data_IF_809364252826
#
_entry.id   IF_809364252826
#
_cell.length_a   1.000
_cell.length_b   1.000
_cell.length_c   1.000
_cell.angle_alpha   90.00
_cell.angle_beta   90.00
_cell.angle_gamma   90.00
#
_symmetry.space_group_name_H-M   'P 1'
#
loop_
_entity.id
_entity.type
_entity.pdbx_description
1 polymer ?
#
# COMPACT_ATOMS: atom_id res chain seq x y z
N UNK A 1 -23.01 -3.67 -14.02
CA UNK A 1 -22.66 -3.57 -12.11
C UNK A 1 -23.47 -2.33 -12.32
N UNK A 2 -24.21 -2.23 -11.08
CA UNK A 2 -25.26 -0.80 -10.53
C UNK A 2 -24.31 0.09 -10.14
N UNK A 3 -24.86 1.05 -10.76
CA UNK A 3 -24.14 2.52 -10.35
C UNK A 3 -23.55 2.72 -9.09
N UNK A 4 -24.52 2.48 -8.14
CA UNK A 4 -24.29 2.47 -6.75
C UNK A 4 -22.92 1.58 -5.90
N UNK A 5 -23.20 0.59 -6.27
CA UNK A 5 -21.74 -0.07 -6.43
C UNK A 5 -20.48 0.52 -6.60
N UNK A 6 -20.53 1.56 -8.31
CA UNK A 6 -19.26 1.89 -8.40
C UNK A 6 -19.12 3.19 -7.91
N UNK A 7 -20.34 3.74 -7.35
CA UNK A 7 -20.07 4.66 -6.41
C UNK A 7 -19.26 4.56 -5.10
N UNK A 8 -19.58 3.34 -4.16
CA UNK A 8 -19.38 2.91 -3.52
C UNK A 8 -17.63 2.82 -3.13
N UNK A 9 -17.59 2.40 -4.46
CA UNK A 9 -15.88 1.87 -5.05
C UNK A 9 -15.29 3.03 -4.53
N UNK A 10 -15.66 3.93 -5.49
CA UNK A 10 -14.70 5.74 -5.85
C UNK A 10 -14.47 5.94 -4.55
N UNK A 11 -15.60 6.12 -3.63
CA UNK A 11 -15.50 6.75 -2.36
C UNK A 11 -14.69 5.73 -1.13
N UNK A 12 -14.79 4.79 -1.28
CA UNK A 12 -13.00 4.15 -0.79
C UNK A 12 -11.66 3.62 -1.10
N UNK A 13 -11.55 4.54 -2.82
CA UNK A 13 -10.96 4.58 -3.48
C UNK A 13 -10.06 5.98 -3.17
N UNK A 14 -10.91 6.52 -3.02
CA UNK A 14 -10.85 8.10 -1.98
C UNK A 14 -10.46 8.17 -1.10
N UNK A 15 -10.98 7.71 0.25
CA UNK A 15 -10.30 7.43 1.46
C UNK A 15 -9.09 6.80 1.59
N UNK A 16 -9.09 5.04 0.95
CA UNK A 16 -7.53 4.64 0.50
C UNK A 16 -6.89 5.43 0.46
N UNK A 17 -6.61 6.50 -0.93
CA UNK A 17 -5.80 7.02 -1.56
C UNK A 17 -5.24 8.05 -0.34
N UNK A 18 -6.46 8.83 0.85
CA UNK A 18 -6.50 9.74 1.55
C UNK A 18 -5.52 9.54 2.60
N UNK A 19 -5.87 8.15 3.27
CA UNK A 19 -5.28 7.34 4.54
C UNK A 19 -3.48 6.59 3.59
N UNK A 20 -3.91 6.23 2.33
CA UNK A 20 -2.46 5.73 2.25
C UNK A 20 -1.57 6.75 2.16
N UNK A 21 -1.78 8.15 1.39
CA UNK A 21 -0.74 9.48 1.15
C UNK A 21 0.05 9.69 2.93
N UNK A 22 -1.00 9.64 3.98
CA UNK A 22 -0.58 9.70 4.75
C UNK A 22 0.39 8.74 5.99
N UNK A 23 0.17 7.55 5.87
CA UNK A 23 0.57 6.20 6.55
C UNK A 23 0.75 5.10 5.94
N UNK A 24 0.34 4.81 4.33
CA UNK A 24 0.55 3.73 3.52
C UNK A 24 -0.30 2.42 3.65
N UNK A 25 -1.72 2.92 4.64
CA UNK A 25 -2.31 2.31 4.79
C UNK A 25 -3.99 1.96 3.98
N UNK A 26 -3.47 2.78 2.59
CA UNK A 26 -4.85 2.71 1.63
C UNK A 26 -5.36 1.47 1.09
N UNK A 27 -4.69 0.28 0.79
CA UNK A 27 -4.93 -0.97 1.08
C UNK A 27 -5.71 -1.91 1.89
N UNK A 28 -5.31 -1.58 2.88
CA UNK A 28 -6.90 -2.00 4.20
C UNK A 28 -7.88 -1.72 4.19
N UNK A 29 -8.66 -0.20 3.12
CA UNK A 29 -9.39 -0.29 3.32
C UNK A 29 -10.33 -0.39 1.82
N UNK A 30 -9.35 -0.57 0.97
CA UNK A 30 -9.26 -0.56 -0.34
C UNK A 30 -9.90 -2.08 -0.88
N UNK A 31 -9.20 -3.08 -0.70
CA UNK A 31 -8.87 -4.29 -0.78
C UNK A 31 -10.15 -5.01 -0.39
N UNK A 32 -10.51 -4.57 1.46
CA UNK A 32 -12.05 -5.63 1.63
C UNK A 32 -13.03 -4.81 1.46
N UNK A 33 -13.15 -3.57 1.20
CA UNK A 33 -14.46 -3.41 0.36
C UNK A 33 -14.55 -3.50 -1.41
N UNK A 34 -13.56 -3.63 -2.06
CA UNK A 34 -13.68 -4.65 -3.33
C UNK A 34 -13.84 -5.81 -2.61
N UNK A 35 -13.35 -6.62 -2.35
CA UNK A 35 -13.54 -8.00 -2.30
C UNK A 35 -15.16 -8.26 -1.65
N UNK A 36 -15.76 -7.96 -0.85
CA UNK A 36 -16.96 -7.59 -0.82
C UNK A 36 -18.09 -7.17 -1.58
N UNK A 37 -17.69 -5.85 -2.56
CA UNK A 37 -18.43 -5.82 -3.54
C UNK A 37 -18.51 -6.44 -4.67
N UNK A 38 -17.34 -7.00 -5.32
CA UNK A 38 -17.38 -7.65 -6.03
C UNK A 38 -17.14 -9.29 -5.68
N UNK A 39 -18.16 -10.09 -5.11
CA UNK A 39 -17.90 -11.46 -4.82
C UNK A 39 -17.59 -12.34 -5.83
N UNK A 40 -17.99 -11.74 -6.96
CA UNK A 40 -18.08 -13.09 -8.02
C UNK A 40 -16.79 -12.92 -9.29
N UNK A 41 -16.31 -11.77 -8.52
CA UNK A 41 -15.07 -12.07 -9.74
C UNK A 41 -13.65 -12.62 -8.49
N UNK A 42 -12.95 -13.26 -9.84
CA UNK A 42 -11.73 -13.63 -8.94
C UNK A 42 -10.66 -13.14 -8.28
N UNK A 43 -10.09 -13.43 -7.02
CA UNK A 43 -8.96 -12.45 -6.34
C UNK A 43 -8.26 -11.88 -7.11
N UNK A 44 -7.43 -12.84 -7.97
CA UNK A 44 -6.45 -11.96 -8.96
C UNK A 44 -6.84 -10.78 -9.55
N UNK A 45 -8.30 -10.81 -10.48
CA UNK A 45 -8.79 -9.98 -11.27
C UNK A 45 -9.40 -8.42 -10.11
N UNK A 46 -9.61 -8.53 -9.04
CA UNK A 46 -9.57 -7.57 -7.91
C UNK A 46 -8.97 -6.74 -7.64
N UNK A 47 -7.33 -7.74 -7.21
CA UNK A 47 -6.62 -6.94 -6.82
C UNK A 47 -5.69 -6.05 -7.94
N UNK A 48 -5.56 -7.25 -9.36
CA UNK A 48 -5.06 -6.17 -10.51
C UNK A 48 -5.57 -4.80 -10.74
N UNK A 49 -7.51 -4.70 -10.67
CA UNK A 49 -8.18 -3.84 -10.60
C UNK A 49 -7.59 -3.07 -9.67
N UNK A 50 -7.40 -3.27 -8.27
CA UNK A 50 -7.12 -2.30 -7.51
C UNK A 50 -5.74 -1.66 -7.93
N UNK A 51 -4.55 -2.09 -8.31
CA UNK A 51 -3.06 -1.83 -8.28
C UNK A 51 -3.43 -0.33 -9.40
N UNK A 52 -3.93 0.00 -10.23
CA UNK A 52 -4.65 1.28 -11.22
C UNK A 52 -4.90 2.48 -10.05
N UNK A 53 -5.80 2.22 -9.40
CA UNK A 53 -6.09 3.21 -8.26
C UNK A 53 -5.13 3.58 -7.47
N UNK A 54 -4.31 2.21 -6.94
CA UNK A 54 -3.48 2.74 -5.85
C UNK A 54 -2.15 3.35 -6.50
N UNK A 55 -1.58 2.82 -7.45
CA UNK A 55 -0.03 3.74 -8.28
C UNK A 55 -0.70 5.13 -8.91
N UNK A 56 -1.82 5.35 -8.98
CA UNK A 56 -2.41 6.92 -9.68
C UNK A 56 -2.21 8.08 -8.04
N UNK A 57 -3.06 7.14 -6.98
CA UNK A 57 -2.63 8.35 -5.64
C UNK A 57 -1.38 8.25 -5.08
N UNK A 58 -1.07 7.03 -5.31
CA UNK A 58 0.81 7.24 -4.70
C UNK A 58 1.69 7.71 -5.77
N UNK A 59 1.25 7.96 -6.77
CA UNK A 59 2.14 8.86 -7.88
C UNK A 59 1.75 10.54 -7.32
N UNK A 60 0.49 10.73 -7.07
CA UNK A 60 -0.01 12.24 -6.64
C UNK A 60 0.82 12.82 -5.62
N UNK A 61 0.80 11.58 -4.70
CA UNK A 61 0.92 11.96 -3.27
C UNK A 61 2.70 12.14 -3.15
N UNK A 62 3.19 11.08 -4.05
CA UNK A 62 5.34 11.02 -4.27
C UNK A 62 5.53 12.67 -4.64
N UNK A 63 4.28 13.02 -5.82
CA UNK A 63 5.07 14.64 -6.35
C UNK A 63 5.02 15.73 -5.56
N UNK A 64 4.29 15.60 -4.21
CA UNK A 64 4.30 16.45 -3.69
C UNK A 64 5.51 15.55 -2.29
N UNK A 65 5.54 14.80 -1.71
CA UNK A 65 6.96 14.13 -0.90
C UNK A 65 8.10 14.82 -1.42
N UNK A 66 8.20 14.33 -2.49
CA UNK A 66 9.47 14.86 -3.29
C UNK A 66 9.95 16.21 -3.19
N UNK A 67 9.40 16.97 -3.19
CA UNK A 67 9.30 18.71 -3.11
C UNK A 67 10.38 18.72 -1.50
N UNK A 68 10.14 17.76 -1.21
CA UNK A 68 10.45 18.15 0.41
C UNK A 68 11.72 17.46 1.18
N UNK A 69 11.82 16.19 0.60
CA UNK A 69 12.71 15.06 0.87
C UNK A 69 13.93 15.05 -0.33
N UNK A 70 15.02 15.11 0.15
CA UNK A 70 15.86 14.57 -1.07
C UNK A 70 16.18 12.75 -1.22
N UNK A 71 16.42 12.61 -2.04
CA UNK A 71 16.17 11.13 -2.29
C UNK A 71 18.10 10.70 -2.73
N UNK A 72 18.93 9.36 -2.19
CA UNK A 72 19.46 9.25 -3.03
C UNK A 72 19.26 8.41 -4.61
N UNK A 73 19.22 8.93 -5.61
CA UNK A 73 19.11 8.36 -6.82
C UNK A 73 19.45 6.62 -7.52
N UNK A 74 20.63 6.56 -6.36
CA UNK A 74 21.73 5.92 -7.07
C UNK A 74 20.72 4.26 -5.94
N UNK A 75 20.19 4.33 -4.57
CA UNK A 75 19.73 3.48 -3.64
C UNK A 75 18.39 3.29 -4.07
N UNK A 76 17.84 4.55 -4.34
CA UNK A 76 16.66 3.95 -4.86
C UNK A 76 16.46 3.46 -6.29
N UNK A 77 17.81 3.48 -7.18
CA UNK A 77 16.66 2.71 -8.26
C UNK A 77 17.08 0.76 -8.19
N UNK A 78 18.18 0.67 -7.06
CA UNK A 78 18.44 -0.68 -7.19
C UNK A 78 17.26 -0.99 -6.32
N UNK A 79 16.78 -0.15 -5.06
CA UNK A 79 15.54 -0.93 -4.48
C UNK A 79 14.16 -0.42 -5.22
N UNK A 80 14.25 -0.35 -6.45
CA UNK A 80 12.94 0.02 -6.96
C UNK A 80 13.34 -0.90 -8.07
N UNK A 81 13.90 -1.38 -8.62
CA UNK A 81 14.04 -2.36 -9.71
C UNK A 81 14.00 -3.77 -8.92
N UNK A 82 14.52 -3.98 -7.12
CA UNK A 82 14.21 -5.18 -6.49
C UNK A 82 12.83 -5.56 -6.34
N UNK A 83 12.28 -4.36 -6.22
CA UNK A 83 10.49 -4.18 -5.60
C UNK A 83 9.78 -4.44 -7.12
N UNK A 84 9.94 -3.80 -8.12
CA UNK A 84 9.29 -4.05 -9.46
C UNK A 84 9.40 -5.58 -9.45
N UNK A 85 10.67 -6.24 -9.59
CA UNK A 85 10.87 -7.99 -9.79
C UNK A 85 10.04 -8.78 -9.11
N UNK A 86 10.42 -8.41 -8.11
CA UNK A 86 9.86 -9.14 -6.33
C UNK A 86 8.00 -9.11 -6.58
N UNK A 87 7.44 -7.74 -6.76
CA UNK A 87 5.87 -7.63 -6.96
C UNK A 87 5.60 -8.59 -8.23
N UNK A 88 6.03 -8.28 -9.68
CA UNK A 88 6.01 -8.98 -10.73
C UNK A 88 5.40 -10.12 -10.37
N UNK A 89 6.84 -11.00 -9.57
CA UNK A 89 6.40 -12.16 -9.47
C UNK A 89 5.47 -12.75 -7.99
N UNK A 90 4.76 -12.13 -7.37
CA UNK A 90 4.40 -11.54 -6.31
C UNK A 90 3.21 -12.06 -6.92
N UNK A 91 2.86 -11.02 -7.77
CA UNK A 91 1.66 -11.22 -8.83
C UNK A 91 0.83 -12.09 -9.64
N UNK A 92 2.31 -13.20 -10.19
CA UNK A 92 2.48 -14.40 -10.72
C UNK A 92 1.58 -15.53 -9.90
N UNK A 93 2.54 -15.35 -8.85
CA UNK A 93 1.60 -16.61 -7.85
C UNK A 93 0.46 -16.14 -7.62
N UNK A 94 0.02 -15.29 -7.44
CA UNK A 94 -1.61 -14.37 -7.05
C UNK A 94 -1.90 -15.31 -8.09
N UNK A 95 -2.06 -15.58 -9.62
CA UNK A 95 -2.63 -15.87 -10.74
C UNK A 95 -2.72 -17.29 -10.97
N UNK A 96 -1.77 -17.83 -10.67
CA UNK A 96 -1.44 -19.23 -10.28
C UNK A 96 -2.42 -20.16 -8.99
N UNK A 97 -2.39 -19.67 -8.23
CA UNK A 97 -3.44 -19.92 -7.15
C UNK A 97 -4.52 -19.81 -7.33
N UNK A 98 -5.31 -21.47 -6.39
CA UNK A 98 -6.83 -21.47 -7.10
C UNK A 98 -7.53 -20.50 -6.08
N UNK A 99 -8.85 -19.91 -6.46
CA UNK A 99 -9.42 -18.83 -5.79
C UNK A 99 -10.12 -19.21 -4.61
N UNK A 100 -10.55 -20.37 -4.65
CA UNK A 100 -11.10 -21.17 -3.42
C UNK A 100 -10.50 -21.30 -2.21
N UNK A 101 -8.88 -21.23 -2.54
CA UNK A 101 -7.91 -21.38 -1.37
C UNK A 101 -7.38 -19.82 -0.45
N UNK A 102 -7.27 -19.05 -1.72
CA UNK A 102 -7.24 -17.71 -1.66
C UNK A 102 -8.03 -16.82 -1.16
N UNK A 103 -9.12 -17.24 -0.84
CA UNK A 103 -10.18 -16.64 0.01
C UNK A 103 -10.50 -16.49 1.50
N UNK A 104 -9.96 -18.01 1.99
CA UNK A 104 -9.36 -17.82 3.73
C UNK A 104 -8.63 -17.61 3.79
N UNK A 105 -7.19 -17.72 3.04
CA UNK A 105 -6.10 -17.02 3.21
C UNK A 105 -5.19 -16.22 3.30
N UNK A 106 -6.20 -15.35 2.24
CA UNK A 106 -6.44 -13.46 2.29
C UNK A 106 -7.35 -12.79 3.63
N UNK A 107 -8.01 -13.91 4.22
CA UNK A 107 -8.74 -13.29 5.28
C UNK A 107 -7.98 -13.45 6.09
N UNK A 108 -6.98 -14.22 6.72
CA UNK A 108 -5.98 -14.87 7.30
C UNK A 108 -4.88 -13.79 7.30
N UNK A 109 -4.17 -13.43 6.14
CA UNK A 109 -3.47 -12.64 5.88
C UNK A 109 -3.95 -10.84 6.11
N UNK A 110 -5.07 -10.56 6.05
CA UNK A 110 -5.76 -9.39 6.51
C UNK A 110 -5.77 -9.51 8.21
N UNK A 111 -6.32 -10.62 9.04
CA UNK A 111 -6.49 -10.44 10.35
C UNK A 111 -4.63 -10.34 10.83
N UNK A 112 -3.43 -11.24 10.25
CA UNK A 112 -2.12 -11.34 10.86
C UNK A 112 -1.72 -9.75 10.53
N UNK A 113 -1.98 -9.33 9.73
CA UNK A 113 -1.65 -7.79 9.39
C UNK A 113 -2.33 -7.12 10.32
N UNK A 114 -3.67 -7.00 10.09
CA UNK A 114 -4.03 -6.19 11.40
C UNK A 114 -3.64 -6.46 12.59
N UNK A 115 -3.39 -7.61 12.96
CA UNK A 115 -2.81 -8.14 14.85
C UNK A 115 -1.06 -7.21 14.55
N UNK A 116 -0.83 -7.38 13.39
CA UNK A 116 0.77 -7.50 13.49
C UNK A 116 1.01 -5.66 13.06
N UNK A 117 -0.08 -5.10 12.24
CA UNK A 117 -0.23 -3.41 12.80
C UNK A 117 -0.42 -2.93 14.13
N UNK A 118 -1.66 -3.92 14.88
CA UNK A 118 -1.79 -3.55 16.26
C UNK A 118 -0.63 -3.43 17.20
N UNK A 119 0.47 -4.36 16.80
CA UNK A 119 1.02 -4.59 17.79
C UNK A 119 2.80 -4.58 17.93
N UNK A 120 2.75 -3.75 16.82
CA UNK A 120 3.87 -2.84 16.36
C UNK A 120 4.25 -1.92 16.93
N UNK A 121 3.83 -1.41 18.42
CA UNK A 121 3.63 0.04 18.94
C UNK A 121 4.66 1.17 19.63
N UNK A 122 6.03 1.03 18.88
CA UNK A 122 6.73 1.66 18.61
C UNK A 122 7.22 2.59 17.62
N UNK A 123 6.15 3.46 16.36
CA UNK A 123 6.17 4.20 15.34
C UNK A 123 6.85 5.47 15.53
N UNK A 124 7.73 5.97 14.96
CA UNK A 124 7.94 7.16 15.39
C UNK A 124 8.85 8.02 16.22
N UNK A 125 9.40 7.58 16.95
CA UNK A 125 10.69 7.65 17.44
C UNK A 125 12.38 7.62 17.20
N UNK A 126 12.26 6.67 16.57
CA UNK A 126 13.43 7.15 15.64
C UNK A 126 14.42 7.94 14.95
N UNK A 127 15.23 8.61 15.74
CA UNK A 127 16.04 9.42 15.33
C UNK A 127 16.73 9.52 13.89
N UNK A 128 17.17 9.83 13.34
CA UNK A 128 17.98 9.46 11.66
C UNK A 128 19.14 8.84 12.08
N UNK A 129 19.64 7.54 12.24
CA UNK A 129 20.81 6.72 12.40
C UNK A 129 21.30 6.81 11.06
N UNK A 130 22.80 7.36 11.26
CA UNK A 130 23.80 7.04 10.22
C UNK A 130 24.04 5.11 9.73
N UNK A 131 24.18 4.73 9.19
CA UNK A 131 23.86 3.46 8.87
C UNK A 131 25.36 3.10 7.36
N UNK A 132 26.65 2.21 7.33
CA UNK A 132 26.82 2.45 6.05
C UNK A 132 26.25 2.04 4.84
N UNK A 133 26.93 2.51 3.69
CA UNK A 133 26.06 2.75 2.49
C UNK A 133 25.79 0.91 2.19
N UNK A 134 26.65 0.15 2.09
CA UNK A 134 26.60 -0.76 2.11
C UNK A 134 25.56 -1.45 2.01
N UNK A 135 25.67 -0.89 3.82
CA UNK A 135 24.12 -2.17 4.79
C UNK A 135 23.13 -1.36 3.93
N UNK A 136 22.79 -0.06 4.03
CA UNK A 136 21.67 0.41 3.42
C UNK A 136 21.16 -0.16 2.34
N UNK A 137 21.91 -0.49 0.99
CA UNK A 137 21.75 -1.08 -0.05
C UNK A 137 21.25 -2.56 0.50
N UNK A 138 22.14 -3.49 1.47
CA UNK A 138 21.76 -4.86 1.54
C UNK A 138 20.11 -4.86 2.26
N UNK A 139 20.03 -4.09 3.36
CA UNK A 139 18.75 -3.79 4.05
C UNK A 139 17.83 -3.30 2.77
N UNK A 140 17.52 -2.23 2.43
CA UNK A 140 16.69 -1.71 1.37
C UNK A 140 16.45 -2.89 0.38
N UNK A 141 17.40 -3.83 -0.47
CA UNK A 141 16.92 -4.57 -1.32
C UNK A 141 15.92 -5.98 -0.24
N UNK A 142 16.69 -5.84 0.77
CA UNK A 142 15.67 -7.16 1.73
C UNK A 142 14.42 -6.85 2.04
N UNK A 143 14.25 -5.16 2.68
CA UNK A 143 13.13 -4.66 2.34
C UNK A 143 12.16 -4.58 1.13
N UNK A 144 12.77 -3.96 -0.49
CA UNK A 144 11.91 -4.24 -1.38
C UNK A 144 11.81 -5.75 -1.57
N UNK A 145 12.52 -6.45 -1.85
CA UNK A 145 11.94 -8.17 -2.31
C UNK A 145 10.87 -8.57 -1.42
N UNK A 146 10.99 -8.48 -0.30
CA UNK A 146 10.18 -9.16 0.49
C UNK A 146 8.48 -7.95 0.95
N UNK A 147 8.94 -7.21 0.92
CA UNK A 147 7.74 -6.35 0.85
C UNK A 147 6.86 -6.11 -0.41
N UNK A 148 8.10 -6.04 -1.38
CA UNK A 148 7.73 -6.00 -2.93
C UNK A 148 6.90 -7.15 -3.30
N UNK A 149 7.24 -8.90 -3.02
CA UNK A 149 6.61 -9.78 -3.12
C UNK A 149 5.79 -9.74 -2.38
N UNK A 150 5.08 -9.50 -1.57
CA UNK A 150 4.00 -9.22 -0.33
C UNK A 150 2.99 -8.31 -1.26
N UNK A 151 3.58 -7.11 -1.98
CA UNK A 151 2.60 -6.04 -1.83
C UNK A 151 2.24 -7.02 -3.51
N UNK A 152 3.07 -7.15 -4.40
CA UNK A 152 2.27 -7.73 -5.70
C UNK A 152 1.43 -8.84 -5.54
N UNK A 153 1.59 -9.55 -4.50
CA UNK A 153 0.82 -10.87 -3.87
C UNK A 153 -0.63 -10.78 -3.27
N UNK A 154 -0.80 -9.67 -2.45
CA UNK A 154 -1.87 -9.30 -1.79
C UNK A 154 -1.91 -7.70 -1.75
N UNK A 155 -1.23 -6.65 -1.04
CA UNK A 155 -0.75 -5.34 -1.46
C UNK A 155 -1.51 -4.64 0.19
N UNK A 156 -2.40 -5.09 0.82
CA UNK A 156 -2.48 -4.34 1.98
C UNK A 156 -1.62 -3.92 2.94
N UNK A 157 -1.35 -2.66 3.45
CA UNK A 157 -0.35 -1.97 3.99
C UNK A 157 0.75 -2.13 3.95
N UNK A 158 0.91 -2.24 2.20
CA UNK A 158 2.41 -2.43 2.08
C UNK A 158 3.38 -0.99 2.27
N UNK A 159 2.84 0.45 2.54
CA UNK A 159 3.02 1.46 2.43
C UNK A 159 3.89 1.18 3.98
N UNK A 160 2.96 0.41 4.63
CA UNK A 160 3.26 0.43 6.42
C UNK A 160 4.53 -0.15 6.75
N UNK A 161 4.68 -1.35 5.90
CA UNK A 161 5.69 -1.93 5.40
C UNK A 161 7.18 -1.14 5.13
N UNK A 162 7.10 -0.59 4.18
CA UNK A 162 8.56 -0.19 3.92
C UNK A 162 8.90 0.95 4.78
N UNK A 163 7.63 1.76 4.89
CA UNK A 163 7.62 2.86 6.18
C UNK A 163 8.46 2.05 7.39
N UNK A 164 8.34 1.05 7.97
CA UNK A 164 8.96 0.00 8.93
C UNK A 164 10.20 -0.43 8.37
N UNK A 165 10.50 -1.15 7.43
CA UNK A 165 11.48 -1.52 7.20
C UNK A 165 12.53 -0.32 6.80
N UNK A 166 12.16 0.65 6.44
CA UNK A 166 13.48 1.80 6.09
C UNK A 166 13.40 2.69 7.17
N UNK A 167 12.59 2.73 8.48
CA UNK A 167 12.99 3.49 9.21
C UNK A 167 13.74 2.13 10.45
N UNK A 168 13.59 1.04 10.55
CA UNK A 168 14.29 -0.02 11.52
C UNK A 168 15.52 -0.46 10.84
N UNK A 169 15.31 -0.36 9.35
CA UNK A 169 17.01 -1.28 8.89
C UNK A 169 17.88 -0.60 8.18
N UNK A 170 17.09 0.60 7.59
CA UNK A 170 17.86 1.78 7.52
C UNK A 170 18.27 3.03 8.06
N UNK A 171 17.54 3.12 9.38
CA UNK A 171 17.40 4.36 10.07
C UNK A 171 17.76 5.66 9.72
N UNK A 172 16.23 5.54 8.53
CA UNK A 172 15.72 6.74 8.17
C UNK A 172 14.65 7.65 9.40
N UNK A 173 14.62 8.46 9.20
CA UNK A 173 13.95 9.41 9.97
C UNK A 173 12.36 9.13 9.34
N UNK A 174 10.73 9.36 9.90
CA UNK A 174 9.91 9.04 9.19
C UNK A 174 9.39 9.47 8.21
N UNK A 175 9.82 10.89 7.47
CA UNK A 175 9.09 11.38 6.25
C UNK A 175 10.48 11.28 5.34
N UNK A 176 11.56 11.09 5.52
CA UNK A 176 12.21 10.18 4.31
C UNK A 176 12.23 8.59 4.28
N UNK A 177 11.50 7.82 5.02
CA UNK A 177 10.80 6.82 5.15
C UNK A 177 9.56 6.25 3.96
N UNK A 178 8.39 7.66 4.56
CA UNK A 178 7.64 7.94 4.54
C UNK A 178 7.97 7.55 2.21
N UNK A 179 8.70 9.10 2.05
CA UNK A 179 8.87 9.44 0.50
C UNK A 179 9.53 7.92 -0.13
N UNK A 180 10.29 7.47 0.59
CA UNK A 180 11.07 6.20 0.22
C UNK A 180 9.89 5.31 -0.24
N UNK A 181 9.27 4.88 0.68
CA UNK A 181 8.10 3.86 0.95
C UNK A 181 7.49 4.17 -0.28
N UNK A 182 6.73 5.69 -0.61
CA UNK A 182 5.64 5.74 -1.54
C UNK A 182 6.60 5.22 -2.92
N UNK A 183 7.47 5.93 -3.14
CA UNK A 183 8.38 5.84 -4.46
C UNK A 183 8.50 4.39 -4.71
N UNK A 184 9.07 3.72 -3.94
CA UNK A 184 9.64 1.57 -4.18
C UNK A 184 7.43 1.53 -4.18
N UNK A 185 6.46 1.46 -3.46
CA UNK A 185 5.10 1.59 -3.89
C UNK A 185 4.66 1.68 -4.60
N UNK A 186 5.27 3.13 -5.76
CA UNK A 186 5.07 3.21 -7.54
C UNK A 186 5.34 1.92 -8.61
N UNK A 187 7.07 1.71 -7.85
CA UNK A 187 7.83 0.34 -8.66
C UNK A 187 7.32 -1.04 -8.73
N UNK A 188 6.30 -1.12 -7.20
CA UNK A 188 5.72 -2.69 -7.17
C UNK A 188 4.29 -2.30 -7.81
N UNK A 189 3.73 -1.64 -7.49
CA UNK A 189 2.02 -0.83 -8.25
C UNK A 189 2.65 -1.42 -9.89
N UNK A 190 3.47 -1.00 -10.04
CA UNK A 190 3.51 -1.08 -11.35
C UNK A 190 4.23 -1.95 -12.23
N UNK A 191 5.04 -3.05 -11.17
CA UNK A 191 5.32 -4.29 -11.63
C UNK A 191 4.38 -5.08 -11.52
N UNK A 192 3.26 -5.16 -10.52
CA UNK A 192 2.01 -5.79 -10.76
C UNK A 192 1.20 -5.23 -11.77
N UNK A 193 0.99 -3.98 -12.43
CA UNK A 193 -0.05 -3.64 -13.25
C UNK A 193 0.60 -4.34 -14.43
N UNK A 194 1.84 -4.45 -14.83
CA UNK A 194 3.14 -5.15 -15.85
C UNK A 194 2.07 -6.70 -15.99
N UNK A 195 2.10 -7.24 -14.96
CA UNK A 195 1.78 -8.32 -14.87
C UNK A 195 0.11 -8.59 -15.30
N UNK A 196 -0.67 -7.92 -14.40
CA UNK A 196 -1.98 -8.00 -14.59
C UNK A 196 -2.81 -7.43 -15.75
N UNK A 197 -1.91 -6.22 -16.30
CA UNK A 197 -2.05 -6.11 -17.40
C UNK A 197 -1.69 -7.20 -18.84
N UNK A 198 -0.90 -7.67 -18.74
CA UNK A 198 -0.45 -9.19 -20.10
C UNK A 198 -1.44 -10.19 -19.50
N UNK A 199 -1.62 -10.58 -18.50
CA UNK A 199 -2.84 -11.43 -17.78
C UNK A 199 -4.56 -11.07 -18.18
N UNK A 200 -4.77 -10.11 -18.83
CA UNK A 200 -5.80 -9.39 -19.01
C UNK A 200 -6.72 -9.20 -18.03
N UNK A 201 -6.25 -9.28 -16.67
CA UNK A 201 -7.14 -9.33 -14.82
C UNK A 201 -7.10 -7.86 -14.61
N UNK A 202 -7.37 -6.93 -15.38
CA UNK A 202 -7.24 -4.92 -15.33
C UNK A 202 -9.24 -4.88 -15.38
N UNK A 203 -10.19 -4.59 -14.46
CA UNK A 203 -11.06 -4.09 -15.34
C UNK A 203 -11.51 -2.67 -15.57
N UNK A 204 -10.88 -2.26 -16.02
CA UNK A 204 -10.42 -0.66 -16.51
C UNK A 204 -11.88 -0.06 -15.98
N UNK A 205 -12.89 -0.41 -16.53
CA UNK A 205 -14.05 -0.13 -16.25
C UNK A 205 -14.53 0.71 -14.42
N UNK A 206 -13.93 0.01 -13.71
CA UNK A 206 -13.88 0.40 -12.02
C UNK A 206 -12.42 0.98 -12.10
N UNK A 207 -11.32 0.07 -12.67
CA UNK A 207 -10.35 1.39 -12.20
C UNK A 207 -10.05 2.55 -12.73
N UNK A 208 -10.88 2.99 -13.84
CA UNK A 208 -10.32 4.33 -14.00
C UNK A 208 -11.15 5.33 -12.97
N UNK A 209 -12.12 5.13 -13.10
CA UNK A 209 -13.14 6.28 -11.85
C UNK A 209 -12.58 5.94 -10.40
N UNK A 210 -11.85 4.81 -9.83
CA UNK A 210 -11.38 4.87 -8.27
C UNK A 210 -10.12 5.26 -8.67
N UNK A 211 -8.95 5.44 -10.03
CA UNK A 211 -8.11 6.57 -10.12
C UNK A 211 -8.26 7.41 -9.70
N UNK A 212 -9.29 8.09 -10.58
CA UNK A 212 -9.43 9.37 -10.20
C UNK A 212 -9.72 9.73 -8.62
N UNK A 213 -10.90 8.72 -8.31
CA UNK A 213 -11.02 9.27 -6.62
C UNK A 213 -9.61 9.06 -6.04
N UNK A 214 -9.31 7.99 -6.07
CA UNK A 214 -7.57 7.80 -5.23
C UNK A 214 -6.45 8.64 -5.70
N UNK A 215 -6.63 9.27 -6.54
CA UNK A 215 -5.62 10.11 -6.98
C UNK A 215 -5.91 11.39 -6.36
N UNK A 216 -7.26 12.09 -5.97
CA UNK A 216 -7.67 13.54 -5.11
C UNK A 216 -7.63 13.10 -3.75
N UNK A 217 -7.87 11.77 -4.02
CA UNK A 217 -7.96 11.38 -1.94
C UNK A 217 -6.13 11.41 -1.47
N UNK A 218 -5.30 11.11 -2.10
CA UNK A 218 -3.79 11.00 -2.49
C UNK A 218 -3.43 12.66 -2.38
N UNK A 219 -3.80 13.08 -3.18
CA UNK A 219 -3.54 14.51 -3.08
C UNK A 219 -3.87 15.18 -1.85
N UNK A 220 -4.56 15.21 -1.51
CA UNK A 220 -5.80 16.24 -0.57
C UNK A 220 -4.96 15.66 1.13
N UNK A 221 -4.65 14.48 0.81
CA UNK A 221 -3.93 13.70 2.37
C UNK A 221 -2.61 13.84 2.23
N UNK A 222 -2.02 13.77 1.05
CA UNK A 222 -0.18 13.91 1.31
C UNK A 222 -0.20 15.60 1.68
N UNK A 223 -1.08 16.73 1.43
CA UNK A 223 -0.64 18.11 1.30
C UNK A 223 -1.19 18.47 2.99
N UNK A 224 -2.25 17.72 3.37
CA UNK A 224 -2.68 17.79 4.85
C UNK A 224 -1.03 16.88 5.59
N UNK A 225 -0.55 15.60 5.60
CA UNK A 225 0.28 15.54 6.34
C UNK A 225 1.73 16.02 5.95
N UNK A 226 1.93 16.73 4.86
CA UNK A 226 2.96 17.48 4.94
C UNK A 226 2.81 18.96 5.45
N UNK A 227 1.94 19.72 5.90
CA UNK A 227 1.40 20.66 6.12
C UNK A 227 1.20 20.93 7.91
N UNK A 228 1.09 19.87 8.56
CA UNK A 228 0.70 19.31 9.62
C UNK A 228 1.78 18.82 10.24
N UNK A 229 3.07 18.28 9.84
CA UNK A 229 4.00 17.59 10.30
C UNK A 229 3.90 15.88 10.83
N UNK A 230 4.91 15.79 11.52
CA UNK A 230 4.95 14.33 11.66
C UNK A 230 4.09 13.83 12.79
N UNK A 231 3.87 14.67 13.95
CA UNK A 231 2.42 14.23 14.97
C UNK A 231 1.12 13.92 14.30
N UNK A 232 1.13 15.09 13.49
CA UNK A 232 -0.45 14.87 12.96
C UNK A 232 -0.47 13.58 12.53
N UNK A 233 0.86 12.92 11.40
CA UNK A 233 0.66 11.91 10.42
C UNK A 233 0.32 10.29 11.69
N UNK A 234 0.80 10.56 12.45
CA UNK A 234 1.10 9.90 13.65
C UNK A 234 -0.18 9.72 14.10
N UNK A 235 -0.87 10.91 14.29
CA UNK A 235 -2.33 10.97 15.42
C UNK A 235 -3.65 9.90 14.26
N UNK A 236 -3.24 10.15 12.88
CA UNK A 236 -3.96 9.50 11.78
C UNK A 236 -3.35 7.96 11.71
N UNK A 237 -2.70 8.20 11.71
CA UNK A 237 -1.81 6.48 11.73
C UNK A 237 -2.79 5.45 12.89
N UNK A 238 -2.39 6.06 14.19
CA UNK A 238 -3.49 5.69 15.52
C UNK A 238 -4.85 5.21 14.88
N UNK A 239 -5.35 6.39 14.86
CA UNK A 239 -6.94 6.82 14.22
C UNK A 239 -7.41 5.89 13.60
N UNK A 240 -6.61 5.18 12.15
CA UNK A 240 -6.89 4.33 11.09
C UNK A 240 -7.25 3.09 11.87
N UNK A 241 -5.74 2.55 12.44
CA UNK A 241 -5.43 1.30 13.30
C UNK A 241 -6.74 1.05 14.15
N UNK A 242 -7.28 2.01 14.67
CA UNK A 242 -8.38 2.06 15.93
C UNK A 242 -10.04 1.70 14.83
N UNK A 243 -9.93 2.53 14.36
CA UNK A 243 -11.59 2.11 13.36
C UNK A 243 -11.08 0.95 12.77
N UNK A 244 -10.47 0.91 12.06
CA UNK A 244 -10.17 -1.05 11.38
C UNK A 244 -10.26 -1.74 12.34
N UNK A 245 -9.23 -2.10 13.23
CA UNK A 245 -9.79 -2.90 14.80
C UNK A 245 -11.47 -2.78 14.91
N UNK A 246 -12.19 -1.75 15.12
CA UNK A 246 -13.29 -1.29 15.57
C UNK A 246 -14.48 -2.06 13.92
N UNK A 247 -14.10 -2.30 13.18
CA UNK A 247 -14.77 -2.62 12.16
C UNK A 247 -14.71 -3.92 12.12
N UNK A 248 -13.32 -4.74 11.76
CA UNK A 248 -13.50 -5.85 12.12
C UNK A 248 -13.63 -6.47 13.36
N UNK A 249 -13.35 -6.24 14.05
CA UNK A 249 -14.25 -6.81 15.49
C UNK A 249 -15.73 -6.75 15.47
N UNK A 250 -16.29 -5.78 15.09
CA UNK A 250 -18.10 -5.99 14.64
C UNK A 250 -17.94 -7.64 13.35
N UNK A 251 -17.27 -7.25 12.33
CA UNK A 251 -17.46 -8.63 11.77
C UNK A 251 -17.29 -9.82 12.16
N UNK A 252 -16.08 -9.88 13.17
CA UNK A 252 -15.81 -11.40 13.49
C UNK A 252 -16.43 -11.50 14.73
N UNK A 253 -17.09 -10.68 15.17
CA UNK A 253 -17.92 -10.91 16.56
C UNK A 253 -20.14 -11.20 16.23
N UNK A 254 -20.41 -10.23 14.80
CA UNK A 254 -21.76 -10.65 14.96
C UNK A 254 -21.96 -11.68 13.46
N UNK A 255 -20.92 -12.13 13.05
CA UNK A 255 -21.40 -13.40 12.09
C UNK A 255 -21.06 -14.86 12.70
#
# INVERSE_FOLDING_TARGET
MEIEILFYLCMAAFCAGFIDSIVGGGGLIQTPLSLAFLPNLPVSTVIGTLKIPAFSGTALATSQYLKKVKIDCKLFAIMAICAFVSAFLGSQLLTVINNDFMKPVLLIILIVLAIYTIFKKDFGQATERKIPYHIAIINGCIVSIAVGFYDGFIGPATGTFFILGFVTLLGMDFLKANTNAKLINLATNFGSICLFLIKGQIIWKIALPMAVCNALGGFIGAKLAINKGNKFIRYIFILVILLSICRFGYEVIFK
#
